data_IF_052611864904
#
_entry.id   IF_052611864904
#
_cell.length_a   1.000
_cell.length_b   1.000
_cell.length_c   1.000
_cell.angle_alpha   90.00
_cell.angle_beta   90.00
_cell.angle_gamma   90.00
#
_symmetry.space_group_name_H-M   'P 1'
#
loop_
_entity.id
_entity.type
_entity.pdbx_description
1 polymer ?
#
# COMPACT_ATOMS: atom_id res chain seq x y z
N UNK A 1 -12.69 2.72 21.01
CA UNK A 1 -13.37 2.75 18.96
C UNK A 1 -14.27 3.32 19.81
N UNK A 2 -15.46 2.50 20.40
CA UNK A 2 -17.15 3.08 20.39
C UNK A 2 -17.55 4.82 20.44
N UNK A 3 -16.80 5.52 21.17
CA UNK A 3 -17.25 6.59 21.43
C UNK A 3 -16.37 7.68 20.28
N UNK A 4 -15.22 7.04 19.79
CA UNK A 4 -15.01 7.93 18.23
C UNK A 4 -15.44 7.78 17.27
N UNK A 5 -16.48 6.33 17.29
CA UNK A 5 -17.01 5.78 16.18
C UNK A 5 -18.80 6.67 16.18
N UNK A 6 -19.15 6.83 17.23
CA UNK A 6 -20.23 7.42 17.82
C UNK A 6 -19.91 9.05 17.25
N UNK A 7 -18.69 9.79 17.32
CA UNK A 7 -18.62 11.23 17.57
C UNK A 7 -18.32 11.47 15.91
N UNK A 8 -18.86 10.91 15.05
CA UNK A 8 -18.35 10.75 13.10
C UNK A 8 -19.81 10.75 12.56
N UNK A 9 -19.45 11.66 11.82
CA UNK A 9 -20.80 11.34 10.86
C UNK A 9 -20.65 10.75 9.98
N UNK A 10 -21.37 9.28 9.96
CA UNK A 10 -21.18 8.61 8.85
C UNK A 10 -21.66 8.83 7.29
N UNK A 11 -21.35 8.74 6.20
CA UNK A 11 -22.01 8.93 4.57
C UNK A 11 -21.23 7.91 3.75
N UNK A 12 -22.10 7.68 2.92
CA UNK A 12 -22.02 6.31 1.98
C UNK A 12 -20.81 7.14 0.84
N UNK A 13 -20.52 8.27 0.58
CA UNK A 13 -20.32 9.22 0.17
C UNK A 13 -18.75 8.68 0.34
N UNK A 14 -18.34 8.66 1.43
CA UNK A 14 -16.90 8.69 1.89
C UNK A 14 -16.67 6.99 1.38
N UNK A 15 -17.13 5.84 1.50
CA UNK A 15 -17.35 4.49 1.34
C UNK A 15 -16.90 4.68 -0.50
N UNK A 16 -17.77 5.46 -1.25
CA UNK A 16 -17.16 5.72 -2.82
C UNK A 16 -15.71 5.77 -3.04
N UNK A 17 -15.49 7.72 -2.30
CA UNK A 17 -14.21 7.72 -2.56
C UNK A 17 -12.94 6.61 -2.20
N UNK A 18 -13.34 6.09 -0.95
CA UNK A 18 -12.11 5.03 -0.33
C UNK A 18 -12.51 3.82 -1.85
N UNK A 19 -13.59 3.84 -2.46
CA UNK A 19 -13.10 2.88 -3.74
C UNK A 19 -12.10 3.21 -4.55
N UNK A 20 -12.50 4.47 -5.24
CA UNK A 20 -11.64 5.67 -6.15
C UNK A 20 -10.19 5.26 -5.61
N UNK A 21 -10.13 5.73 -4.38
CA UNK A 21 -8.79 5.66 -4.08
C UNK A 21 -7.94 4.70 -4.21
N UNK A 22 -8.46 3.39 -3.68
CA UNK A 22 -8.41 2.02 -3.79
C UNK A 22 -8.23 1.90 -5.48
N UNK A 23 -9.06 1.76 -6.41
CA UNK A 23 -9.14 1.41 -7.44
C UNK A 23 -7.37 2.11 -8.42
N UNK A 24 -7.75 3.63 -7.77
CA UNK A 24 -6.58 4.47 -8.12
C UNK A 24 -4.54 3.58 -7.57
N UNK A 25 -4.90 3.17 -6.49
CA UNK A 25 -3.63 2.70 -6.09
C UNK A 25 -3.35 1.21 -7.39
N UNK A 26 -4.90 0.39 -7.11
CA UNK A 26 -4.75 -0.76 -7.36
C UNK A 26 -3.75 -0.47 -9.48
N UNK A 27 -4.34 0.48 -9.86
CA UNK A 27 -3.99 1.06 -11.38
C UNK A 27 -2.23 1.35 -11.02
N UNK A 28 -1.81 1.50 -10.28
CA UNK A 28 -0.44 2.15 -9.68
C UNK A 28 0.12 0.98 -9.33
N UNK A 29 -0.21 -0.27 -9.25
CA UNK A 29 0.24 -1.65 -8.60
C UNK A 29 0.67 -2.30 -10.14
N UNK A 30 0.01 -2.03 -11.11
CA UNK A 30 -0.74 -2.82 -12.14
C UNK A 30 0.55 -2.45 -13.62
N UNK A 31 0.68 -0.97 -13.16
CA UNK A 31 2.03 -0.16 -14.02
C UNK A 31 3.16 -0.49 -13.88
N UNK A 32 3.53 -0.69 -11.96
CA UNK A 32 4.81 -1.23 -11.41
C UNK A 32 4.73 -2.61 -12.12
N UNK A 33 3.85 -3.40 -12.15
CA UNK A 33 3.99 -4.85 -12.69
C UNK A 33 4.31 -4.54 -14.19
N UNK A 34 3.61 -3.67 -14.81
CA UNK A 34 4.12 -3.38 -16.34
C UNK A 34 5.14 -3.21 -16.49
N UNK A 35 5.67 -2.45 -15.76
CA UNK A 35 7.66 -2.00 -16.15
C UNK A 35 8.28 -3.06 -15.81
N UNK A 36 7.70 -3.91 -14.98
CA UNK A 36 8.74 -4.89 -14.31
C UNK A 36 8.78 -6.08 -15.39
N UNK A 37 7.72 -6.00 -15.92
CA UNK A 37 7.42 -7.30 -17.18
C UNK A 37 8.33 -6.43 -18.66
N UNK A 38 8.00 -5.73 -18.63
CA UNK A 38 8.89 -4.80 -19.75
C UNK A 38 10.34 -5.42 -19.57
N UNK A 39 10.66 -4.45 -18.45
CA UNK A 39 12.36 -4.65 -18.76
C UNK A 39 12.74 -6.74 -18.59
N UNK A 40 12.41 -7.23 -17.52
CA UNK A 40 12.08 -8.58 -17.76
C UNK A 40 12.32 -9.44 -19.34
N UNK A 41 11.39 -8.72 -20.25
CA UNK A 41 10.98 -9.35 -21.53
C UNK A 41 12.08 -8.77 -22.38
N UNK A 42 12.90 -7.46 -22.00
CA UNK A 42 13.87 -6.82 -22.96
C UNK A 42 15.36 -7.60 -22.82
N UNK A 43 15.39 -7.72 -21.34
CA UNK A 43 16.94 -8.52 -20.85
C UNK A 43 16.74 -9.66 -20.66
N UNK A 44 15.81 -10.35 -20.92
CA UNK A 44 15.13 -12.01 -20.69
C UNK A 44 16.32 -12.43 -19.50
N UNK A 45 16.73 -11.65 -18.46
CA UNK A 45 17.55 -11.85 -16.95
C UNK A 45 17.01 -11.26 -16.21
N UNK A 46 16.75 -11.65 -14.97
CA UNK A 46 16.04 -11.41 -13.57
C UNK A 46 17.02 -10.47 -13.32
N UNK A 47 18.41 -10.94 -12.88
CA UNK A 47 19.61 -10.07 -12.58
C UNK A 47 19.56 -8.28 -13.11
N UNK A 48 19.12 -8.33 -14.37
CA UNK A 48 18.91 -6.88 -14.69
C UNK A 48 17.63 -6.36 -14.81
N UNK A 49 16.69 -6.51 -13.97
CA UNK A 49 15.31 -5.65 -13.78
C UNK A 49 15.71 -4.85 -12.46
N UNK A 50 15.12 -4.03 -12.23
CA UNK A 50 15.52 -3.32 -11.01
C UNK A 50 15.35 -3.66 -10.15
N UNK A 51 15.71 -3.65 -9.13
CA UNK A 51 16.11 -5.14 -7.99
C UNK A 51 14.10 -4.13 -6.76
N UNK A 52 14.64 -2.95 -6.95
CA UNK A 52 13.46 -2.37 -6.24
C UNK A 52 11.87 -2.92 -6.56
N UNK A 53 11.94 -2.92 -7.79
CA UNK A 53 10.60 -3.67 -8.71
C UNK A 53 10.62 -4.83 -8.10
N UNK A 54 11.69 -5.71 -8.23
CA UNK A 54 11.84 -7.34 -7.61
C UNK A 54 11.55 -7.47 -6.53
N UNK A 55 11.74 -6.41 -5.86
CA UNK A 55 11.53 -6.53 -4.11
C UNK A 55 10.10 -6.47 -3.92
N UNK A 56 9.60 -5.45 -4.51
CA UNK A 56 7.78 -5.09 -4.44
C UNK A 56 7.02 -6.73 -4.69
N UNK A 57 7.78 -7.50 -5.59
CA UNK A 57 6.95 -8.82 -5.47
C UNK A 57 7.20 -9.45 -4.28
N UNK A 58 7.86 -9.80 -3.55
CA UNK A 58 8.08 -9.95 -2.38
C UNK A 58 6.97 -8.93 -1.35
N UNK A 59 7.49 -7.92 -1.28
CA UNK A 59 6.31 -6.77 -0.26
C UNK A 59 4.98 -7.33 -0.66
N UNK A 60 4.43 -7.02 -1.80
CA UNK A 60 3.02 -7.68 -2.28
C UNK A 60 2.53 -9.26 -1.65
N UNK A 61 3.69 -10.22 -2.08
CA UNK A 61 3.25 -11.28 -1.05
C UNK A 61 2.81 -11.15 0.30
N UNK A 62 3.68 -10.75 0.66
CA UNK A 62 3.78 -10.56 2.20
C UNK A 62 2.57 -9.56 2.84
N UNK A 63 2.17 -8.76 2.03
CA UNK A 63 0.89 -8.07 2.13
C UNK A 63 -0.52 -8.69 2.04
N UNK A 64 -0.17 -9.40 0.63
CA UNK A 64 -1.62 -10.61 0.47
C UNK A 64 -1.44 -11.62 2.02
N UNK A 65 -0.40 -12.02 1.65
CA UNK A 65 -0.23 -12.70 2.88
C UNK A 65 -1.20 -12.66 4.65
N UNK A 66 -0.55 -11.12 5.15
CA UNK A 66 -1.54 -10.84 6.48
C UNK A 66 -2.69 -10.00 6.04
N UNK A 67 -3.04 -10.03 4.66
CA UNK A 67 -4.12 -10.06 4.33
C UNK A 67 -5.61 -11.07 4.43
N UNK A 68 -4.53 -11.88 4.29
CA UNK A 68 -5.55 -13.35 4.52
C UNK A 68 -5.55 -13.80 6.17
N UNK A 69 -4.26 -13.59 6.69
CA UNK A 69 -3.77 -14.09 8.04
C UNK A 69 -4.60 -13.68 9.00
N UNK A 70 -5.11 -12.68 8.63
CA UNK A 70 -6.54 -11.71 9.57
C UNK A 70 -7.60 -11.47 8.82
N UNK A 71 -7.79 -12.40 7.83
CA UNK A 71 -9.04 -12.45 7.43
C UNK A 71 -9.59 -13.89 7.82
N UNK A 72 -8.58 -14.71 8.46
CA UNK A 72 -8.86 -15.89 9.59
C UNK A 72 -8.58 -15.75 10.82
N UNK A 73 -7.68 -14.82 11.05
CA UNK A 73 -7.65 -14.36 12.93
C UNK A 73 -8.51 -13.18 12.79
N UNK A 74 -9.67 -13.49 12.99
CA UNK A 74 -10.42 -12.25 13.24
C UNK A 74 -10.23 -12.00 14.95
N UNK A 75 -10.01 -10.96 15.02
CA UNK A 75 -9.55 -9.84 16.09
C UNK A 75 -10.53 -8.88 16.19
N UNK A 76 -11.34 -8.00 15.26
CA UNK A 76 -12.41 -7.31 14.99
C UNK A 76 -13.80 -7.76 14.32
N UNK A 77 -14.84 -7.56 14.74
CA UNK A 77 -16.02 -7.52 13.88
C UNK A 77 -16.06 -5.88 13.16
N UNK A 78 -17.20 -5.86 11.95
CA UNK A 78 -17.54 -4.40 11.23
C UNK A 78 -18.11 -3.62 12.22
N UNK A 79 -18.25 -2.18 12.36
CA UNK A 79 -19.23 -1.47 13.41
C UNK A 79 -20.59 -1.39 12.43
N UNK A 80 -20.63 -1.63 11.53
CA UNK A 80 -22.07 -1.74 11.01
C UNK A 80 -21.69 -3.49 9.86
N UNK A 81 -22.91 -4.12 10.67
CA UNK A 81 -22.90 -5.04 9.95
C UNK A 81 -24.35 -5.17 8.53
N UNK A 82 -23.14 -5.00 7.49
CA UNK A 82 -24.37 -5.66 6.46
C UNK A 82 -24.73 -7.21 6.20
N UNK A 83 -26.27 -7.05 6.35
CA UNK A 83 -27.20 -8.27 6.02
C UNK A 83 -26.90 -8.74 7.42
N UNK A 84 -26.92 -8.78 8.48
CA UNK A 84 -26.47 -9.47 9.41
C UNK A 84 -25.56 -10.31 9.75
N UNK A 85 -24.39 -10.40 8.97
CA UNK A 85 -23.28 -11.20 8.63
C UNK A 85 -22.26 -10.71 9.11
N UNK A 86 -21.54 -11.03 10.39
CA UNK A 86 -20.20 -10.75 11.01
C UNK A 86 -19.08 -10.69 9.93
N UNK A 87 -18.52 -10.14 9.21
CA UNK A 87 -17.47 -9.72 8.54
C UNK A 87 -16.41 -9.42 9.94
N UNK A 88 -15.40 -9.70 8.98
CA UNK A 88 -13.66 -9.22 9.92
C UNK A 88 -13.60 -7.91 9.75
N UNK A 89 -12.88 -7.14 10.40
CA UNK A 89 -12.45 -5.72 10.49
C UNK A 89 -11.18 -5.26 10.19
N UNK A 90 -10.51 -6.26 11.43
CA UNK A 90 -8.98 -6.21 11.60
C UNK A 90 -8.23 -7.03 10.81
N UNK A 91 -7.40 -6.01 10.45
CA UNK A 91 -7.24 -4.52 9.52
C UNK A 91 -8.05 -4.18 8.57
N UNK A 92 -7.76 -2.42 8.66
CA UNK A 92 -8.56 -1.99 7.33
C UNK A 92 -7.78 -2.81 6.14
N UNK A 93 -7.96 -3.38 4.98
CA UNK A 93 -7.57 -3.90 3.71
C UNK A 93 -7.50 -2.70 3.15
N UNK A 94 -8.15 -2.15 2.89
CA UNK A 94 -8.14 -0.79 1.70
C UNK A 94 -7.23 0.16 2.42
N UNK A 95 -6.89 0.40 3.87
CA UNK A 95 -5.81 1.34 4.44
C UNK A 95 -3.99 0.49 3.91
N UNK A 96 -4.63 -0.65 4.32
CA UNK A 96 -3.10 -1.75 3.80
C UNK A 96 -3.01 -1.67 2.99
N UNK A 97 -3.50 -1.65 1.78
CA UNK A 97 -3.51 -2.09 0.19
C UNK A 97 -2.97 -0.78 -0.34
N UNK A 98 -3.57 0.23 0.12
CA UNK A 98 -3.20 1.73 -0.67
C UNK A 98 -1.85 2.05 -0.23
N UNK A 99 -1.28 2.21 1.18
CA UNK A 99 -0.57 2.48 1.78
C UNK A 99 0.89 1.81 1.25
N UNK A 100 0.55 0.37 1.38
CA UNK A 100 1.85 0.08 0.82
C UNK A 100 2.31 0.17 -0.46
N UNK A 101 1.01 -0.19 -1.45
CA UNK A 101 1.74 0.59 -2.63
C UNK A 101 2.06 1.48 -3.08
N UNK A 102 0.95 2.56 -2.41
CA UNK A 102 1.46 4.03 -3.13
C UNK A 102 3.08 4.71 -2.81
N UNK A 103 2.94 4.12 -0.95
CA UNK A 103 3.95 4.54 0.08
C UNK A 103 5.85 3.39 -0.68
N UNK A 104 5.17 2.35 -1.35
CA UNK A 104 6.74 1.72 -2.22
C UNK A 104 6.67 2.35 -3.56
N UNK A 105 5.38 2.92 -4.03
CA UNK A 105 5.99 2.74 -5.36
C UNK A 105 6.70 4.63 -5.39
N UNK A 106 6.62 5.53 -4.04
CA UNK A 106 7.62 6.66 -3.92
C UNK A 106 9.08 6.32 -4.17
N UNK A 107 9.53 5.05 -3.80
CA UNK A 107 10.79 4.78 -3.90
C UNK A 107 11.21 4.07 -5.42
N UNK A 108 10.44 3.58 -6.01
CA UNK A 108 10.57 3.16 -7.86
C UNK A 108 10.41 4.58 -8.18
N UNK A 109 9.29 5.86 -8.18
CA UNK A 109 9.14 6.68 -9.35
C UNK A 109 10.73 7.39 -9.66
N UNK A 110 11.49 7.76 -8.80
CA UNK A 110 12.62 8.68 -9.41
C UNK A 110 13.46 7.58 -10.00
N UNK A 111 13.30 6.19 -10.04
CA UNK A 111 14.03 5.50 -11.38
C UNK A 111 13.66 5.58 -12.57
N UNK A 112 12.27 5.92 -12.80
CA UNK A 112 11.16 5.56 -14.27
C UNK A 112 11.50 7.21 -14.72
N UNK A 113 11.11 8.85 -13.72
CA UNK A 113 10.67 9.82 -13.55
C UNK A 113 11.61 10.51 -13.63
N UNK A 114 12.21 11.09 -15.19
CA UNK A 114 13.51 12.45 -14.71
C UNK A 114 12.76 13.76 -14.91
N UNK A 115 12.13 14.47 -15.40
CA UNK A 115 11.47 15.64 -14.98
C UNK A 115 10.87 15.71 -13.68
N UNK A 116 11.99 16.82 -12.81
CA UNK A 116 11.45 16.71 -11.60
C UNK A 116 10.25 17.24 -11.36
N UNK A 117 9.46 18.52 -11.58
CA UNK A 117 8.31 18.81 -11.49
C UNK A 117 7.22 17.30 -11.67
N UNK A 118 6.77 16.64 -12.64
CA UNK A 118 6.62 15.63 -12.80
C UNK A 118 6.82 14.93 -11.49
N UNK A 119 8.20 14.52 -11.34
CA UNK A 119 8.25 13.32 -9.89
C UNK A 119 7.85 14.01 -8.81
N UNK A 120 7.73 14.97 -8.81
CA UNK A 120 7.57 15.76 -7.16
C UNK A 120 6.01 15.54 -7.22
N UNK A 121 4.91 16.17 -8.38
CA UNK A 121 3.59 15.65 -8.61
C UNK A 121 3.33 14.51 -7.98
N UNK A 122 3.89 13.61 -8.87
CA UNK A 122 3.07 12.10 -8.47
C UNK A 122 3.30 11.48 -7.24
N UNK A 123 4.89 11.71 -6.66
CA UNK A 123 4.84 11.34 -5.01
C UNK A 123 3.76 12.25 -4.24
N UNK A 124 3.62 13.28 -4.43
CA UNK A 124 2.81 13.94 -3.73
C UNK A 124 1.41 13.82 -3.50
N UNK A 125 1.00 13.16 -5.12
CA UNK A 125 -0.22 12.50 -5.16
C UNK A 125 -0.21 11.14 -4.23
N UNK A 126 0.99 10.21 -4.38
CA UNK A 126 1.14 8.82 -3.73
C UNK A 126 0.76 9.25 -2.72
N UNK A 127 1.65 10.29 -1.94
CA UNK A 127 1.67 10.32 -0.57
C UNK A 127 0.15 10.96 0.21
N UNK A 128 -0.69 12.08 -1.12
CA UNK A 128 -2.18 12.44 -0.56
C UNK A 128 -3.03 11.43 -0.85
N UNK A 129 -2.74 10.26 -0.96
CA UNK A 129 -4.08 8.88 -1.49
C UNK A 129 -3.74 8.61 -0.21
N UNK A 130 -2.19 8.01 0.00
CA UNK A 130 -2.08 7.15 1.29
C UNK A 130 -2.87 8.05 2.53
N UNK A 131 -2.60 9.23 2.50
CA UNK A 131 -3.33 9.96 3.75
C UNK A 131 -4.87 9.58 3.93
N UNK A 132 -5.44 10.15 2.93
CA UNK A 132 -6.76 10.09 2.47
C UNK A 132 -7.74 8.82 2.67
N UNK A 133 -7.15 7.74 2.34
CA UNK A 133 -7.57 6.43 2.68
C UNK A 133 -7.68 5.94 3.77
N UNK A 134 -6.92 6.08 5.11
CA UNK A 134 -7.79 5.91 5.91
C UNK A 134 -8.70 7.15 6.64
N UNK A 135 -8.29 7.99 6.54
CA UNK A 135 -9.70 8.82 6.64
C UNK A 135 -11.26 8.89 6.03
N UNK A 136 -10.79 8.51 4.70
CA UNK A 136 -12.22 8.17 4.50
C UNK A 136 -12.83 6.61 4.62
N UNK A 137 -11.83 5.60 5.39
CA UNK A 137 -12.50 4.44 5.78
C UNK A 137 -13.34 4.93 7.13
N UNK A 138 -12.68 5.59 7.74
CA UNK A 138 -13.48 5.83 8.88
C UNK A 138 -14.77 6.71 9.20
N UNK A 139 -14.65 7.47 7.74
CA UNK A 139 -16.08 8.39 7.75
C UNK A 139 -16.68 7.70 6.93
N UNK A 140 -16.25 6.72 6.52
CA UNK A 140 -17.33 5.46 5.95
C UNK A 140 -18.04 4.52 6.72
N UNK A 141 -17.81 4.83 8.15
CA UNK A 141 -18.13 4.01 9.12
C UNK A 141 -17.80 2.36 9.01
N UNK A 142 -16.99 2.25 8.15
CA UNK A 142 -16.67 0.78 7.75
C UNK A 142 -15.34 -0.26 8.38
N UNK A 143 -14.65 0.88 9.36
CA UNK A 143 -13.75 -0.01 9.74
C UNK A 143 -13.80 1.30 11.71
N UNK A 144 -12.92 0.07 12.33
CA UNK A 144 -13.08 0.84 13.72
C UNK A 144 -11.93 1.66 13.97
N UNK A 145 -11.41 2.78 14.60
CA UNK A 145 -9.95 4.08 14.55
C UNK A 145 -8.68 2.67 14.74
N UNK A 146 -8.98 1.49 15.57
CA UNK A 146 -7.93 0.98 15.72
C UNK A 146 -7.57 0.02 14.67
N UNK A 147 -8.39 -0.42 13.94
CA UNK A 147 -8.47 -1.50 12.66
C UNK A 147 -7.62 -0.04 11.27
N UNK A 148 -8.10 0.65 11.72
CA UNK A 148 -7.19 2.08 10.85
C UNK A 148 -5.85 2.08 11.28
N UNK A 149 -5.59 2.05 12.62
CA UNK A 149 -4.05 2.34 13.15
C UNK A 149 -3.38 0.89 12.98
N UNK A 150 -3.82 -0.47 12.97
CA UNK A 150 -3.66 -1.25 12.92
C UNK A 150 -3.32 -1.78 11.46
N UNK A 151 -3.83 -0.72 10.30
CA UNK A 151 -3.23 -0.99 9.09
C UNK A 151 -1.83 0.13 8.68
N UNK A 152 -2.27 0.82 9.46
CA UNK A 152 -1.04 2.17 9.09
C UNK A 152 0.35 1.36 9.72
N UNK A 153 0.50 1.09 11.07
CA UNK A 153 1.47 0.45 11.80
C UNK A 153 2.10 -1.21 11.04
N UNK A 154 1.21 -1.60 10.53
CA UNK A 154 1.67 -2.90 9.48
C UNK A 154 2.25 -2.25 7.89
N UNK A 155 1.75 -1.17 7.56
CA UNK A 155 2.01 -0.86 6.44
C UNK A 155 3.36 0.05 6.42
N UNK A 156 3.34 0.96 7.86
CA UNK A 156 5.01 1.50 7.97
C UNK A 156 6.03 0.09 7.87
N UNK A 157 5.94 -1.00 8.99
CA UNK A 157 6.61 -1.74 9.29
C UNK A 157 6.99 -2.61 7.82
N UNK A 158 6.00 -2.95 6.63
CA UNK A 158 6.52 -3.56 5.73
C UNK A 158 7.00 -2.79 4.69
N UNK A 159 6.44 -1.53 4.45
CA UNK A 159 7.55 -0.13 3.69
C UNK A 159 8.58 -0.18 3.86
N UNK A 160 9.15 -0.34 5.65
CA UNK A 160 10.36 -0.03 5.76
C UNK A 160 11.16 -0.94 5.82
N UNK A 161 10.88 -2.33 6.09
CA UNK A 161 11.11 -3.76 5.58
C UNK A 161 11.89 -3.72 4.11
N UNK A 162 10.98 -3.40 3.09
CA UNK A 162 11.12 -3.09 1.83
C UNK A 162 12.14 -2.15 1.40
N UNK A 163 12.24 -1.06 2.31
CA UNK A 163 13.19 0.58 1.84
C UNK A 163 14.58 -0.37 2.38
N UNK A 164 14.81 -1.12 3.95
CA UNK A 164 16.05 -1.43 4.14
C UNK A 164 16.50 -2.29 3.23
N UNK A 165 15.74 -3.03 2.64
CA UNK A 165 16.21 -4.32 1.63
C UNK A 165 16.91 -3.84 0.54
N UNK A 166 16.19 -2.86 -0.15
CA UNK A 166 16.43 -1.85 -1.36
C UNK A 166 17.62 -1.15 -0.95
N UNK A 167 17.95 -0.40 0.30
CA UNK A 167 19.08 0.22 0.60
C UNK A 167 20.66 -0.63 0.62
N UNK A 168 20.22 -1.81 0.94
CA UNK A 168 21.02 -3.10 1.36
C UNK A 168 21.88 -3.32 0.03
N UNK A 169 20.92 -3.59 -0.75
CA UNK A 169 21.43 -4.25 -2.12
C UNK A 169 22.50 -3.45 -2.82
N UNK A 170 21.84 -2.04 -2.92
CA UNK A 170 22.51 -1.40 -3.22
C UNK A 170 23.82 -0.97 -3.18
N UNK A 171 24.02 -0.72 -1.72
CA UNK A 171 25.31 -1.16 -0.79
C UNK A 171 26.32 -2.09 -1.26
N UNK A 172 26.07 -3.63 -1.09
CA UNK A 172 27.02 -4.39 -1.91
C UNK A 172 27.10 -4.10 -3.19
N UNK A 173 26.26 -3.80 -3.87
CA UNK A 173 26.94 -3.44 -5.59
C UNK A 173 27.79 -2.47 -5.45
N UNK A 174 27.56 -1.54 -4.91
CA UNK A 174 28.56 -0.57 -4.91
C UNK A 174 30.25 -0.70 -4.19
N UNK A 175 30.11 -1.55 -3.58
CA UNK A 175 31.28 -2.67 -2.71
C UNK A 175 32.21 -3.32 -3.75
N UNK A 176 31.44 -4.16 -4.80
CA UNK A 176 31.54 -4.93 -5.67
C UNK A 176 32.34 -4.47 -6.72
N UNK A 177 32.00 -3.04 -7.35
CA UNK A 177 32.80 -2.35 -8.34
C UNK A 177 33.27 -1.36 -7.56
N UNK A 178 34.92 -1.36 -7.24
CA UNK A 178 35.59 -0.64 -7.19
C UNK A 178 36.14 -0.21 -8.44
N UNK A 179 36.28 1.42 -8.80
CA UNK A 179 36.98 2.28 -9.53
C UNK A 179 38.48 1.43 -10.04
#
# INVERSE_FOLDING_TARGET
NKPIFDSIKISDAWGTVSTVLFLVAALVALALIVIGVREFIKTKQLSKVNHKILFLIGLYMLTVFFYFLFEILIVNYRPLLDEGLAKASYPSSHTLLVCVVCLSACFVVPDYIKNKPLKITIISLLILISLLTPVTRMLAGMHWFSDIIGSLLLSAALVMCYYSTTCLVKKSNTEKTPN
#
